data_IF_089467712337
#
_entry.id   IF_089467712337
#
_cell.length_a   1.000
_cell.length_b   1.000
_cell.length_c   1.000
_cell.angle_alpha   90.00
_cell.angle_beta   90.00
_cell.angle_gamma   90.00
#
_symmetry.space_group_name_H-M   'P 1'
#
loop_
_entity.id
_entity.type
_entity.pdbx_description
1 polymer ?
#
# COMPACT_ATOMS: atom_id res chain seq x y z
N UNK A 1 -6.90 -28.93 20.72
CA UNK A 1 -7.13 -27.49 21.81
C UNK A 1 -7.90 -27.24 20.58
N UNK A 2 -8.76 -26.58 21.19
CA UNK A 2 -9.56 -25.54 19.49
C UNK A 2 -8.89 -24.25 20.17
N UNK A 3 -8.08 -23.33 19.66
CA UNK A 3 -7.37 -22.15 19.57
C UNK A 3 -8.65 -21.07 19.71
N UNK A 4 -9.74 -21.46 19.10
CA UNK A 4 -10.91 -20.44 18.38
C UNK A 4 -11.35 -19.59 19.45
N UNK A 5 -11.52 -20.30 20.21
CA UNK A 5 -12.77 -20.11 21.43
C UNK A 5 -13.05 -19.29 22.33
N UNK A 6 -11.68 -18.06 22.72
CA UNK A 6 -11.38 -17.31 23.44
C UNK A 6 -11.02 -15.76 22.38
N UNK A 7 -10.79 -15.76 21.65
CA UNK A 7 -10.70 -14.35 20.80
C UNK A 7 -11.88 -13.57 20.55
N UNK A 8 -11.81 -12.64 21.50
CA UNK A 8 -12.85 -11.32 21.35
C UNK A 8 -12.75 -10.43 20.22
N UNK A 9 -13.17 -10.56 18.97
CA UNK A 9 -13.15 -9.31 17.83
C UNK A 9 -13.98 -8.12 18.41
N UNK A 10 -13.20 -7.05 18.34
CA UNK A 10 -13.51 -5.82 18.66
C UNK A 10 -13.75 -4.94 17.55
N UNK A 11 -13.92 -3.52 17.00
CA UNK A 11 -13.54 -2.56 16.76
C UNK A 11 -13.45 -1.43 17.55
N UNK A 12 -12.67 -0.69 16.84
CA UNK A 12 -11.78 0.28 17.22
C UNK A 12 -11.53 1.31 16.44
N UNK A 13 -11.11 2.89 16.90
CA UNK A 13 -10.62 3.82 15.92
C UNK A 13 -9.16 3.97 16.89
N UNK A 14 -8.30 4.11 15.71
CA UNK A 14 -7.03 4.01 15.90
C UNK A 14 -6.30 5.25 15.84
N UNK A 15 -5.51 5.65 17.08
CA UNK A 15 -4.74 6.91 16.57
C UNK A 15 -3.31 6.42 16.62
N UNK A 16 -2.11 6.61 15.56
CA UNK A 16 -1.03 5.81 16.21
C UNK A 16 -0.23 7.20 15.74
N UNK A 17 1.04 7.37 16.74
CA UNK A 17 1.63 8.63 16.59
C UNK A 17 3.74 8.13 16.80
N UNK A 18 4.25 8.83 16.36
CA UNK A 18 5.54 8.53 17.03
C UNK A 18 6.66 9.82 16.82
N UNK A 19 7.40 9.66 16.84
CA UNK A 19 8.04 10.96 17.29
C UNK A 19 9.47 11.13 15.96
N UNK A 20 9.10 11.67 15.29
CA UNK A 20 10.27 11.82 14.11
C UNK A 20 11.36 12.43 14.08
N UNK A 21 12.34 11.33 13.73
CA UNK A 21 13.81 11.59 14.02
C UNK A 21 14.53 11.13 15.37
N UNK A 22 13.82 10.48 16.25
CA UNK A 22 13.75 9.71 17.52
C UNK A 22 15.23 9.17 17.62
N UNK A 23 15.23 8.38 16.36
CA UNK A 23 16.57 6.88 16.20
C UNK A 23 17.82 8.04 15.57
N UNK A 24 17.72 9.10 15.64
CA UNK A 24 18.70 10.37 15.21
C UNK A 24 19.65 9.68 16.41
N UNK A 25 20.89 8.79 15.28
CA UNK A 25 22.31 8.64 16.18
C UNK A 25 23.54 9.41 17.15
N UNK A 26 22.99 10.56 16.17
CA UNK A 26 23.91 12.50 16.53
C UNK A 26 22.86 12.70 18.38
N UNK A 27 22.23 11.87 18.27
CA UNK A 27 21.06 12.61 19.65
C UNK A 27 21.58 11.96 20.70
N UNK A 28 21.26 12.25 21.88
CA UNK A 28 21.58 11.64 23.58
C UNK A 28 20.51 10.95 23.90
N UNK A 29 20.62 9.58 24.43
CA UNK A 29 19.91 8.81 24.96
C UNK A 29 18.84 9.78 26.17
N UNK A 30 19.57 10.79 26.56
CA UNK A 30 18.68 11.74 28.11
C UNK A 30 17.98 12.49 27.20
N UNK A 31 18.00 13.11 26.15
CA UNK A 31 17.41 13.76 24.89
C UNK A 31 16.33 12.97 24.36
N UNK A 32 16.73 11.98 23.98
CA UNK A 32 15.08 11.05 23.64
C UNK A 32 14.73 10.37 24.65
N UNK A 33 14.95 10.44 25.74
CA UNK A 33 13.70 10.08 26.78
C UNK A 33 12.78 11.01 27.48
N UNK A 34 13.49 12.44 27.49
CA UNK A 34 12.77 13.39 27.67
C UNK A 34 11.89 13.99 26.54
N UNK A 35 12.19 13.72 25.45
CA UNK A 35 11.10 13.60 24.28
C UNK A 35 9.64 12.74 24.07
N UNK A 36 10.15 11.32 24.93
CA UNK A 36 9.66 10.40 24.88
C UNK A 36 8.53 10.53 26.15
N UNK A 37 8.64 11.23 27.15
CA UNK A 37 8.06 12.06 28.43
C UNK A 37 7.29 12.66 27.72
N UNK A 38 8.09 14.17 27.50
CA UNK A 38 6.90 15.02 26.84
C UNK A 38 5.84 15.14 26.08
N UNK A 39 5.93 13.40 24.71
CA UNK A 39 5.67 13.34 23.97
C UNK A 39 3.46 12.81 25.16
N UNK A 40 4.20 11.75 26.28
CA UNK A 40 3.33 11.06 26.89
C UNK A 40 2.40 12.11 28.09
N UNK A 41 3.29 13.33 28.16
CA UNK A 41 2.64 13.83 29.39
C UNK A 41 1.45 15.11 28.30
N UNK A 42 1.83 15.32 27.26
CA UNK A 42 1.09 16.28 25.97
C UNK A 42 -0.32 15.07 25.94
N UNK A 43 -0.07 13.73 25.55
CA UNK A 43 -1.65 13.34 25.17
C UNK A 43 -2.20 12.79 26.53
N UNK A 44 -1.85 12.87 27.58
CA UNK A 44 -2.03 12.62 29.24
C UNK A 44 -2.83 14.29 29.12
N UNK A 45 -2.78 15.54 29.07
CA UNK A 45 -3.10 16.61 29.40
C UNK A 45 -3.98 16.75 28.16
N UNK A 46 -4.40 16.29 27.03
CA UNK A 46 -5.34 15.83 26.05
C UNK A 46 -6.66 15.82 27.00
N UNK A 47 -7.78 16.86 26.43
CA UNK A 47 -9.17 16.45 26.80
C UNK A 47 -9.62 15.45 26.39
N UNK A 48 -9.29 15.09 25.12
CA UNK A 48 -9.93 13.87 24.31
C UNK A 48 -9.29 12.96 24.56
N UNK A 49 -8.48 12.99 25.30
CA UNK A 49 -7.78 11.65 25.94
C UNK A 49 -8.35 10.94 27.14
N UNK A 50 -8.62 12.48 28.24
CA UNK A 50 -8.67 12.59 29.55
C UNK A 50 -10.68 11.97 29.79
N UNK A 51 -11.42 12.64 28.40
CA UNK A 51 -12.93 12.07 28.48
C UNK A 51 -12.73 10.56 28.15
N UNK A 52 -12.34 9.88 28.44
CA UNK A 52 -12.37 9.07 27.73
C UNK A 52 -12.17 7.72 29.02
N UNK A 53 -13.02 6.73 29.10
CA UNK A 53 -12.81 5.90 30.58
C UNK A 53 -11.71 4.92 29.83
N UNK A 54 -10.70 4.52 30.90
CA UNK A 54 -9.35 3.86 31.40
C UNK A 54 -9.69 2.31 30.16
N UNK A 55 -10.74 1.81 30.53
CA UNK A 55 -11.25 0.37 30.22
C UNK A 55 -11.98 0.35 28.73
N UNK A 56 -12.42 1.77 27.86
CA UNK A 56 -12.86 1.92 26.63
C UNK A 56 -11.17 2.30 25.42
N UNK A 57 -10.25 2.44 26.57
CA UNK A 57 -9.00 2.62 25.75
C UNK A 57 -8.06 1.12 25.63
N UNK A 58 -7.51 1.17 24.20
CA UNK A 58 -6.59 0.35 23.77
C UNK A 58 -5.08 0.82 23.76
N UNK A 59 -4.01 0.62 24.86
CA UNK A 59 -2.80 1.26 24.86
C UNK A 59 -2.01 0.40 24.72
N UNK A 60 -1.02 0.52 23.47
CA UNK A 60 0.46 0.09 22.91
C UNK A 60 1.71 0.73 23.08
N UNK A 61 2.22 0.78 23.69
CA UNK A 61 3.77 1.42 23.65
C UNK A 61 4.78 0.80 22.48
N UNK A 62 5.36 1.68 21.29
CA UNK A 62 5.80 1.54 20.70
C UNK A 62 7.18 1.77 20.57
N UNK A 63 7.61 2.45 22.18
CA UNK A 63 9.26 2.90 22.18
C UNK A 63 9.59 4.21 22.03
N UNK A 64 8.95 5.00 20.66
CA UNK A 64 9.59 6.15 20.09
C UNK A 64 7.73 6.71 20.05
N UNK A 65 6.51 6.35 20.29
CA UNK A 65 5.61 6.78 20.14
C UNK A 65 4.66 5.30 20.98
N UNK A 66 3.30 5.77 20.53
CA UNK A 66 2.07 4.76 20.86
C UNK A 66 0.69 4.67 19.98
N UNK A 67 0.24 3.59 20.04
CA UNK A 67 -0.98 3.30 19.57
C UNK A 67 -2.18 3.79 20.47
N UNK A 68 -2.94 4.41 20.29
CA UNK A 68 -4.50 4.36 21.12
C UNK A 68 -5.74 4.22 20.27
N UNK A 69 -5.86 2.73 21.03
CA UNK A 69 -7.58 2.34 20.14
C UNK A 69 -8.58 2.86 21.19
N UNK A 70 -9.63 3.50 20.71
CA UNK A 70 -10.79 4.27 21.38
C UNK A 70 -11.96 3.14 20.34
N UNK A 71 -12.88 2.52 21.53
CA UNK A 71 -14.02 1.85 21.31
C UNK A 71 -15.32 2.86 21.04
N UNK A 72 -15.11 3.81 21.39
CA UNK A 72 -16.08 4.79 21.02
C UNK A 72 -15.99 5.85 19.94
N UNK A 73 -16.84 6.23 19.30
CA UNK A 73 -17.14 7.41 18.57
C UNK A 73 -15.83 7.89 17.41
N UNK A 74 -16.00 7.59 16.28
CA UNK A 74 -14.67 8.35 15.35
C UNK A 74 -13.93 9.48 15.23
N UNK A 75 -14.68 10.15 16.07
CA UNK A 75 -14.29 11.51 16.36
C UNK A 75 -12.99 11.66 17.08
N UNK A 76 -13.10 10.92 18.17
CA UNK A 76 -11.54 10.98 19.26
C UNK A 76 -10.27 10.95 18.57
N UNK A 77 -9.84 10.17 17.69
CA UNK A 77 -8.78 9.69 17.34
C UNK A 77 -7.94 11.19 16.59
N UNK A 78 -8.99 12.01 15.74
CA UNK A 78 -9.02 13.61 15.50
C UNK A 78 -8.50 14.13 16.12
N UNK A 79 -9.86 14.47 17.55
CA UNK A 79 -9.40 15.37 18.19
C UNK A 79 -8.13 15.39 19.18
N UNK A 80 -8.23 14.09 19.34
CA UNK A 80 -6.85 13.98 20.21
C UNK A 80 -5.46 14.59 19.11
N UNK A 81 -5.42 13.78 18.02
CA UNK A 81 -4.25 14.71 17.13
C UNK A 81 -4.43 16.13 16.63
N UNK A 82 -5.48 16.97 16.66
CA UNK A 82 -5.62 18.02 16.89
C UNK A 82 -4.83 19.08 18.22
N UNK A 83 -5.42 18.62 19.14
CA UNK A 83 -4.89 18.89 20.37
C UNK A 83 -3.54 18.75 20.72
N UNK A 84 -2.98 17.36 20.29
CA UNK A 84 -1.82 17.59 20.44
C UNK A 84 -0.56 17.86 19.53
N UNK A 85 -0.92 18.29 18.19
CA UNK A 85 -0.37 19.17 17.50
C UNK A 85 -0.76 20.49 18.47
N UNK A 86 -1.58 21.04 18.82
CA UNK A 86 -1.59 22.33 19.77
C UNK A 86 -0.61 22.32 20.80
N UNK A 87 -0.78 21.41 21.85
CA UNK A 87 0.08 21.49 23.02
C UNK A 87 1.80 21.45 22.65
N UNK A 88 1.85 20.38 21.38
CA UNK A 88 3.51 20.30 20.89
C UNK A 88 3.72 21.95 20.28
N UNK A 89 3.12 22.69 19.74
CA UNK A 89 3.66 23.95 19.03
C UNK A 89 3.92 24.89 20.18
N UNK A 90 2.88 24.59 20.97
CA UNK A 90 2.93 25.73 22.44
C UNK A 90 4.70 25.18 23.50
N UNK A 91 4.64 23.88 23.34
CA UNK A 91 5.83 23.12 23.97
C UNK A 91 6.85 23.44 23.21
N UNK A 92 6.92 23.66 22.23
CA UNK A 92 8.04 24.00 21.02
C UNK A 92 8.79 24.97 21.09
N UNK A 93 7.56 26.21 21.43
CA UNK A 93 8.24 27.73 20.79
C UNK A 93 9.26 27.93 21.51
N UNK A 94 9.44 27.65 22.90
CA UNK A 94 10.78 27.83 23.63
C UNK A 94 12.04 26.65 23.91
N UNK A 95 12.16 26.39 22.66
CA UNK A 95 12.85 25.24 22.33
C UNK A 95 13.88 25.44 21.52
N UNK A 96 14.77 24.44 21.52
CA UNK A 96 15.89 24.84 20.30
C UNK A 96 15.92 23.59 19.35
N UNK A 97 16.03 23.53 18.13
CA UNK A 97 15.78 22.63 17.03
C UNK A 97 16.29 21.24 17.71
N UNK A 98 17.22 20.55 18.62
CA UNK A 98 17.80 19.77 19.07
C UNK A 98 16.75 18.77 19.70
N UNK A 99 15.87 20.32 20.96
CA UNK A 99 14.85 19.82 21.70
C UNK A 99 13.49 19.91 21.22
N UNK A 100 13.50 20.27 20.17
CA UNK A 100 11.67 19.99 19.95
C UNK A 100 11.47 18.80 19.74
N UNK A 101 9.80 18.74 20.25
CA UNK A 101 9.10 17.50 19.44
C UNK A 101 8.44 17.25 18.43
N UNK A 102 8.54 16.67 17.40
CA UNK A 102 7.90 16.67 16.06
C UNK A 102 6.96 15.33 16.11
N UNK A 103 6.17 15.21 15.58
CA UNK A 103 5.14 13.86 15.60
C UNK A 103 4.52 13.34 14.40
N UNK A 104 4.63 12.50 13.59
CA UNK A 104 3.34 12.32 12.64
C UNK A 104 2.32 11.16 12.95
N UNK A 105 1.14 11.46 12.90
CA UNK A 105 0.12 10.46 12.93
C UNK A 105 -0.60 9.71 12.06
N UNK A 106 -0.89 8.93 11.94
CA UNK A 106 -2.02 7.69 11.47
C UNK A 106 -3.14 7.45 11.88
N UNK A 107 -4.13 7.74 11.61
CA UNK A 107 -5.95 7.43 11.83
C UNK A 107 -6.41 6.22 11.47
N UNK A 108 -6.67 5.30 11.64
CA UNK A 108 -7.53 4.30 10.77
C UNK A 108 -9.06 3.73 11.81
N UNK A 109 -9.63 3.09 11.60
CA UNK A 109 -11.02 2.50 11.89
C UNK A 109 -11.26 0.93 11.44
N UNK A 110 -10.68 0.60 12.26
CA UNK A 110 -10.56 -1.20 12.06
C UNK A 110 -11.02 -2.08 13.34
N UNK A 111 -11.04 -3.53 12.48
CA UNK A 111 -11.21 -4.70 13.29
C UNK A 111 -9.69 -4.85 14.82
N UNK A 112 -9.58 -5.58 15.45
CA UNK A 112 -8.40 -5.95 16.57
C UNK A 112 -9.23 -7.10 17.36
N UNK A 113 -8.24 -8.26 17.79
CA UNK A 113 -8.71 -9.24 18.64
C UNK A 113 -7.82 -8.52 19.92
N UNK A 114 -8.60 -8.87 20.93
CA UNK A 114 -8.23 -8.93 21.81
C UNK A 114 -7.37 -10.05 22.58
N UNK A 115 -5.81 -9.98 22.35
CA UNK A 115 -4.97 -10.72 23.26
C UNK A 115 -4.35 -10.70 24.60
N UNK A 116 -3.66 -11.17 25.43
CA UNK A 116 -3.14 -11.17 26.61
C UNK A 116 -1.72 -10.80 26.30
N UNK A 117 -1.20 -10.02 26.85
CA UNK A 117 0.77 -10.07 27.09
C UNK A 117 1.06 -11.15 27.98
N UNK A 118 2.21 -11.12 27.58
CA UNK A 118 3.09 -11.90 28.24
C UNK A 118 3.58 -12.30 30.11
N UNK A 119 2.48 -11.02 30.40
CA UNK A 119 1.63 -11.08 32.11
C UNK A 119 0.42 -11.21 32.58
N UNK A 120 -0.83 -11.67 31.20
CA UNK A 120 -1.60 -11.35 31.39
C UNK A 120 -2.33 -10.45 31.17
N UNK A 121 -1.64 -9.16 30.86
CA UNK A 121 -2.27 -7.64 30.86
C UNK A 121 -3.16 -7.77 29.59
N UNK A 122 -4.48 -7.03 28.99
CA UNK A 122 -5.46 -6.76 28.46
C UNK A 122 -4.29 -6.14 26.64
N UNK A 123 -3.96 -6.27 26.34
CA UNK A 123 -3.85 -6.30 24.61
C UNK A 123 -4.45 -6.80 23.94
N UNK A 124 -3.79 -6.03 22.52
CA UNK A 124 -4.98 -6.64 21.11
C UNK A 124 -3.73 -6.79 20.00
N UNK A 125 -4.19 -7.10 19.41
CA UNK A 125 -3.55 -7.52 17.84
C UNK A 125 -4.60 -7.40 16.52
N UNK A 126 -4.12 -7.09 15.52
CA UNK A 126 -4.70 -7.19 14.42
C UNK A 126 -4.95 -5.87 13.50
N UNK A 127 -5.82 -6.19 11.94
CA UNK A 127 -5.68 -5.63 10.76
C UNK A 127 -5.60 -3.91 11.52
N UNK A 128 -6.82 -3.65 12.03
CA UNK A 128 -7.01 -1.91 12.37
C UNK A 128 -5.50 -1.43 12.63
N UNK A 129 -4.69 -2.13 13.82
CA UNK A 129 -3.87 -1.30 14.31
C UNK A 129 -2.77 -1.76 13.29
N UNK A 130 -2.55 -2.11 12.17
CA UNK A 130 -1.47 -2.48 11.31
C UNK A 130 -1.82 -1.62 10.30
N UNK A 131 -2.51 -1.26 9.96
CA UNK A 131 -3.35 -0.50 9.31
C UNK A 131 -2.93 0.83 9.96
N UNK A 132 -3.41 1.63 10.90
CA UNK A 132 -3.18 2.60 11.50
C UNK A 132 -1.33 3.00 11.30
N UNK A 133 -0.93 1.93 11.80
CA UNK A 133 0.66 2.10 11.47
C UNK A 133 1.25 2.60 10.24
N UNK A 134 0.22 1.89 9.28
CA UNK A 134 0.90 2.18 7.71
C UNK A 134 0.01 2.92 7.64
N UNK A 135 -0.62 4.00 7.68
CA UNK A 135 -1.54 5.69 7.23
C UNK A 135 0.09 6.24 8.04
N UNK A 136 0.18 6.06 9.62
CA UNK A 136 1.17 7.16 9.94
C UNK A 136 2.98 6.90 9.52
N UNK A 137 3.22 5.73 8.63
CA UNK A 137 4.02 5.52 7.86
C UNK A 137 4.89 6.40 6.79
N UNK A 138 3.43 6.73 6.03
CA UNK A 138 3.68 7.32 5.27
C UNK A 138 3.42 9.10 5.81
N UNK A 139 3.34 9.55 6.81
CA UNK A 139 3.29 11.09 7.22
C UNK A 139 4.87 10.94 7.28
N UNK A 140 5.06 12.19 6.73
CA UNK A 140 6.51 12.94 7.57
C UNK A 140 5.81 14.21 8.53
N UNK A 141 6.78 14.93 8.86
CA UNK A 141 6.49 15.72 9.97
C UNK A 141 5.63 16.39 9.88
N UNK A 142 5.01 16.77 11.21
CA UNK A 142 3.63 17.12 11.23
C UNK A 142 2.06 16.98 10.73
N UNK A 143 2.54 15.48 9.99
CA UNK A 143 1.27 15.42 9.04
C UNK A 143 0.16 14.25 10.05
N UNK A 144 -1.15 14.67 10.07
CA UNK A 144 -2.13 13.91 10.08
C UNK A 144 -2.63 13.14 9.35
N UNK A 145 -2.28 11.97 8.97
CA UNK A 145 -3.35 11.50 8.04
C UNK A 145 -4.28 10.02 8.60
N UNK A 146 -5.06 10.04 7.60
CA UNK A 146 -6.39 9.34 7.73
C UNK A 146 -6.46 8.20 6.68
N UNK A 147 -6.72 7.02 6.94
CA UNK A 147 -7.79 5.82 5.69
C UNK A 147 -8.89 6.44 5.34
N UNK A 148 -9.35 6.02 4.21
CA UNK A 148 -10.51 6.55 3.27
C UNK A 148 -11.76 6.26 3.91
N UNK A 149 -11.93 4.91 5.23
CA UNK A 149 -12.99 4.00 5.79
C UNK A 149 -13.08 5.85 6.79
N UNK A 150 -12.29 5.71 8.01
CA UNK A 150 -12.34 6.75 8.91
C UNK A 150 -12.45 8.27 8.47
N UNK A 151 -12.08 9.04 7.11
CA UNK A 151 -11.91 10.02 6.91
C UNK A 151 -13.22 10.10 6.18
N UNK A 152 -13.63 9.03 5.52
CA UNK A 152 -15.02 9.21 4.87
C UNK A 152 -16.64 9.48 5.65
N UNK A 153 -16.15 8.34 7.08
CA UNK A 153 -16.91 8.35 8.24
C UNK A 153 -16.81 9.82 9.00
N UNK A 154 -15.97 10.69 8.87
CA UNK A 154 -15.77 11.51 9.80
C UNK A 154 -16.56 12.93 8.63
N UNK A 155 -16.12 12.80 7.26
CA UNK A 155 -16.72 14.15 6.49
C UNK A 155 -18.28 14.03 6.23
N UNK A 156 -18.86 12.36 6.50
CA UNK A 156 -19.73 12.56 6.75
C UNK A 156 -21.25 13.29 7.79
N UNK A 157 -20.61 13.15 8.83
CA UNK A 157 -20.10 13.74 10.06
C UNK A 157 -21.18 15.64 10.00
N UNK A 158 -19.88 15.77 9.17
CA UNK A 158 -20.04 17.35 9.73
C UNK A 158 -19.55 18.37 8.38
N UNK A 159 -19.85 19.29 7.93
CA UNK A 159 -18.91 19.93 6.63
C UNK A 159 -17.95 20.49 7.58
N UNK A 160 -18.02 21.25 8.75
CA UNK A 160 -16.49 21.51 8.88
C UNK A 160 -14.80 20.54 9.02
N UNK A 161 -15.72 18.85 9.21
CA UNK A 161 -14.48 17.74 8.78
C UNK A 161 -14.60 17.55 7.54
N UNK A 162 -15.46 18.27 6.61
CA UNK A 162 -15.19 18.21 5.15
C UNK A 162 -14.02 18.99 4.81
N UNK A 163 -13.97 20.22 5.49
CA UNK A 163 -13.32 21.63 5.59
C UNK A 163 -11.39 21.39 5.58
N UNK A 164 -11.41 20.04 7.05
CA UNK A 164 -10.23 19.91 7.50
C UNK A 164 -9.37 18.71 6.88
N UNK A 165 -10.58 17.37 6.58
CA UNK A 165 -10.14 16.48 6.46
C UNK A 165 -10.03 16.49 4.43
N UNK A 166 -8.61 16.36 3.71
CA UNK A 166 -8.50 16.59 2.20
C UNK A 166 -7.81 15.43 1.82
N UNK A 167 -8.46 14.77 0.74
CA UNK A 167 -7.90 13.73 -0.22
C UNK A 167 -6.85 13.99 -0.35
N UNK A 168 -5.32 13.19 0.03
CA UNK A 168 -3.99 12.80 -0.35
C UNK A 168 -4.24 12.07 -1.53
N UNK A 169 -3.57 12.54 -2.98
CA UNK A 169 -3.71 11.80 -4.00
C UNK A 169 -2.83 10.57 -3.37
N UNK A 170 -3.53 9.49 -4.58
CA UNK A 170 -3.47 7.88 -4.35
C UNK A 170 -1.77 7.86 -4.26
N UNK A 171 -1.58 7.11 -2.68
CA UNK A 171 0.22 7.01 -2.26
C UNK A 171 0.07 4.74 -2.96
N UNK A 172 1.29 4.76 -3.70
CA UNK A 172 1.54 3.67 -4.04
C UNK A 172 2.02 2.77 -3.11
N UNK A 173 1.94 1.48 -2.14
CA UNK A 173 2.20 0.65 -1.02
C UNK A 173 3.05 0.02 -1.98
N UNK A 174 4.47 -0.93 -1.12
CA UNK A 174 5.04 -1.55 -1.88
C UNK A 174 3.92 -2.76 -2.35
N UNK A 175 4.43 -3.52 -3.21
CA UNK A 175 3.73 -4.17 -4.08
C UNK A 175 2.74 -3.84 -5.01
N UNK A 176 2.20 -2.54 -5.30
CA UNK A 176 1.62 -1.60 -6.24
C UNK A 176 0.30 -1.59 -5.74
N UNK A 177 -0.12 -1.91 -4.42
CA UNK A 177 -1.65 -1.02 -3.92
C UNK A 177 -1.45 0.21 -3.65
N UNK A 178 -2.56 0.81 -4.69
CA UNK A 178 -2.77 2.18 -4.64
C UNK A 178 -3.34 2.44 -3.25
N UNK A 179 -3.37 3.24 -2.54
CA UNK A 179 -4.46 3.69 -0.87
C UNK A 179 -4.60 5.07 -1.25
N UNK A 180 -5.85 5.41 -1.22
CA UNK A 180 -6.30 6.44 -1.23
C UNK A 180 -5.78 7.18 -0.05
N UNK A 181 -5.19 8.17 0.93
CA UNK A 181 -5.51 8.42 1.88
C UNK A 181 -5.61 10.25 2.05
N UNK A 182 -6.15 10.41 3.32
CA UNK A 182 -6.86 12.27 3.72
C UNK A 182 -5.37 12.31 4.62
N UNK A 183 -5.35 13.56 4.55
CA UNK A 183 -4.70 14.65 5.14
C UNK A 183 -5.69 15.48 5.84
N UNK A 184 -5.38 15.44 7.62
CA UNK A 184 -6.15 16.69 8.15
C UNK A 184 -5.10 17.61 8.70
N UNK A 185 -5.74 19.04 8.43
CA UNK A 185 -4.84 20.13 8.22
C UNK A 185 -5.63 21.51 8.16
N UNK A 186 -5.28 22.62 9.49
CA UNK A 186 -5.72 23.66 9.91
C UNK A 186 -4.95 24.88 10.33
N UNK A 187 -5.71 25.69 11.07
CA UNK A 187 -5.08 26.27 12.04
C UNK A 187 -4.14 25.78 13.41
N UNK A 188 -2.97 25.92 12.90
CA UNK A 188 -2.39 25.33 14.36
C UNK A 188 -2.24 23.54 14.06
N UNK A 189 -2.78 22.87 13.33
CA UNK A 189 -2.52 21.85 13.59
C UNK A 189 -2.00 21.15 12.11
N UNK A 190 -1.62 19.84 12.18
CA UNK A 190 -1.19 19.34 10.67
C UNK A 190 -0.59 19.85 9.62
N UNK A 191 -0.63 19.17 8.76
CA UNK A 191 0.91 19.83 7.61
C UNK A 191 0.09 19.81 6.39
N UNK A 192 -0.44 20.80 6.03
CA UNK A 192 -0.64 21.20 4.63
C UNK A 192 0.23 20.63 3.05
N UNK A 193 1.01 20.25 3.41
CA UNK A 193 2.39 19.84 2.54
C UNK A 193 2.04 18.16 1.73
N UNK A 194 2.27 18.19 1.06
CA UNK A 194 1.92 16.36 0.57
C UNK A 194 3.03 15.74 1.15
N UNK A 195 2.57 14.26 1.93
CA UNK A 195 3.82 13.50 2.23
C UNK A 195 4.86 13.37 0.98
N UNK A 196 6.08 13.48 1.55
CA UNK A 196 7.51 12.76 0.91
C UNK A 196 7.63 11.85 1.48
N UNK A 197 7.38 11.20 2.30
CA UNK A 197 7.47 9.82 2.65
C UNK A 197 6.70 8.59 1.71
N UNK A 198 5.50 9.27 1.34
CA UNK A 198 4.97 8.67 0.39
C UNK A 198 5.92 8.77 -1.33
N UNK A 199 6.43 9.74 -1.42
CA UNK A 199 7.56 10.20 -2.44
C UNK A 199 8.47 9.34 -2.72
N UNK A 200 8.57 8.20 -2.24
CA UNK A 200 9.51 6.75 -2.90
C UNK A 200 8.02 6.40 -3.43
N UNK A 201 6.63 6.40 -3.58
CA UNK A 201 5.70 6.42 -4.09
C UNK A 201 5.49 8.00 -4.77
N UNK A 202 6.06 8.63 -5.12
CA UNK A 202 5.83 9.57 -6.49
C UNK A 202 7.88 9.37 -6.68
N UNK A 203 7.82 7.98 -6.69
CA UNK A 203 8.72 7.63 -7.77
C UNK A 203 8.06 8.10 -9.13
N UNK A 204 9.18 8.05 -10.56
CA UNK A 204 8.52 8.36 -11.75
C UNK A 204 7.12 7.70 -12.11
N UNK A 205 6.84 6.42 -11.39
CA UNK A 205 5.85 5.18 -11.41
C UNK A 205 4.93 5.99 -10.98
N UNK A 206 4.77 6.09 -10.04
CA UNK A 206 3.41 6.60 -9.24
C UNK A 206 3.22 8.23 -10.01
N UNK A 207 4.09 9.09 -10.40
CA UNK A 207 3.23 9.85 -11.44
C UNK A 207 2.88 9.53 -12.44
N UNK A 208 3.23 8.67 -13.50
CA UNK A 208 3.22 7.96 -14.48
C UNK A 208 1.48 7.42 -14.50
N UNK A 209 1.40 6.64 -13.26
CA UNK A 209 0.02 5.52 -13.51
C UNK A 209 -1.04 7.17 -12.97
N UNK A 210 -1.01 8.08 -11.99
CA UNK A 210 -1.92 9.23 -11.87
C UNK A 210 -1.97 9.74 -13.56
N UNK A 211 -0.88 9.97 -14.66
CA UNK A 211 -1.09 10.70 -15.68
C UNK A 211 -1.31 9.42 -16.76
N UNK A 212 -1.34 8.17 -16.88
CA UNK A 212 -2.36 7.11 -17.20
C UNK A 212 -3.53 6.78 -16.75
N UNK A 213 -3.91 7.05 -15.45
CA UNK A 213 -5.22 7.22 -15.70
C UNK A 213 -6.42 7.83 -16.01
N UNK A 214 -5.63 9.20 -16.13
CA UNK A 214 -6.30 10.29 -17.11
C UNK A 214 -6.35 9.66 -18.66
N UNK A 215 -5.41 9.96 -19.29
CA UNK A 215 -5.50 9.72 -20.45
C UNK A 215 -4.95 8.27 -20.98
N UNK A 216 -5.82 7.20 -20.50
CA UNK A 216 -4.94 5.96 -21.42
C UNK A 216 -6.42 4.84 -20.69
N UNK A 217 -7.14 4.33 -22.02
CA UNK A 217 -8.07 2.84 -21.87
C UNK A 217 -6.87 1.96 -21.65
N UNK A 218 -7.09 0.75 -21.22
CA UNK A 218 -6.59 -0.58 -21.00
C UNK A 218 -8.27 -1.51 -21.46
N UNK A 219 -8.42 -1.85 -22.49
CA UNK A 219 -9.04 -2.51 -23.24
C UNK A 219 -8.74 -4.18 -23.02
N UNK A 220 -7.65 -4.33 -22.80
CA UNK A 220 -7.12 -6.01 -22.35
C UNK A 220 -5.98 -5.92 -22.00
N UNK A 221 -5.38 -6.23 -20.66
CA UNK A 221 -3.83 -6.80 -20.06
C UNK A 221 -4.27 -8.34 -20.09
N UNK A 222 -3.46 -9.62 -20.79
CA UNK A 222 -3.17 -10.74 -20.76
C UNK A 222 -1.32 -11.35 -20.10
N UNK A 223 -1.66 -11.68 -18.51
CA UNK A 223 -0.87 -12.03 -18.22
C UNK A 223 -0.70 -13.50 -17.73
N UNK A 224 0.27 -13.95 -18.45
CA UNK A 224 0.65 -15.57 -18.54
C UNK A 224 2.18 -15.81 -17.87
N UNK A 225 2.21 -16.27 -16.59
CA UNK A 225 2.76 -16.99 -15.68
C UNK A 225 3.20 -18.80 -16.07
N UNK A 226 4.71 -18.68 -16.36
CA UNK A 226 4.72 -19.65 -16.62
C UNK A 226 5.74 -20.59 -15.99
N UNK A 227 5.71 -21.65 -15.58
CA UNK A 227 7.00 -22.50 -14.32
C UNK A 227 7.97 -22.65 -15.25
N UNK A 228 9.34 -22.46 -15.23
CA UNK A 228 10.67 -22.74 -16.09
C UNK A 228 11.35 -23.46 -15.33
N UNK A 229 11.45 -23.49 -14.33
CA UNK A 229 12.01 -24.64 -13.12
C UNK A 229 11.04 -24.66 -11.42
N UNK A 230 10.51 -25.69 -11.64
CA UNK A 230 9.42 -26.46 -10.39
C UNK A 230 10.85 -26.81 -8.91
N UNK A 231 11.53 -26.34 -9.19
CA UNK A 231 12.53 -26.93 -7.69
C UNK A 231 12.66 -25.48 -7.20
N UNK A 232 13.44 -24.84 -8.11
CA UNK A 232 13.93 -22.75 -7.65
C UNK A 232 12.31 -22.26 -7.50
N UNK A 233 10.80 -22.87 -8.39
CA UNK A 233 9.91 -21.79 -8.69
C UNK A 233 10.55 -20.60 -9.20
N UNK A 234 11.13 -20.97 -10.12
CA UNK A 234 11.53 -19.69 -11.60
C UNK A 234 10.50 -20.05 -12.47
N UNK A 235 9.93 -18.78 -12.36
CA UNK A 235 8.60 -18.48 -13.19
C UNK A 235 8.77 -17.47 -14.31
N UNK A 236 8.48 -17.12 -15.56
CA UNK A 236 8.82 -16.36 -16.28
C UNK A 236 7.34 -15.52 -16.60
N UNK A 237 6.96 -14.23 -15.97
CA UNK A 237 5.96 -13.31 -16.18
C UNK A 237 6.17 -12.74 -17.81
N UNK A 238 4.99 -12.70 -18.36
CA UNK A 238 4.88 -12.16 -19.60
C UNK A 238 3.22 -11.50 -19.25
N UNK A 239 3.64 -10.21 -20.04
CA UNK A 239 2.58 -9.32 -19.58
C UNK A 239 1.55 -8.37 -20.58
N UNK A 240 1.01 -9.16 -21.88
CA UNK A 240 0.80 -7.68 -22.70
C UNK A 240 -0.55 -6.92 -22.92
N UNK A 241 -0.43 -5.51 -22.81
CA UNK A 241 -1.25 -4.76 -22.53
C UNK A 241 -1.94 -3.74 -23.76
N UNK A 242 -2.88 -3.98 -24.13
CA UNK A 242 -3.65 -3.69 -25.19
C UNK A 242 -4.09 -1.86 -24.88
N UNK A 243 -3.49 -1.36 -25.52
CA UNK A 243 -3.16 0.42 -24.53
C UNK A 243 -4.26 1.51 -25.94
N UNK A 244 -5.36 2.34 -25.21
CA UNK A 244 -5.75 3.19 -26.48
C UNK A 244 -5.51 4.40 -25.82
N UNK A 245 -4.79 5.50 -26.18
CA UNK A 245 -4.50 7.00 -25.80
C UNK A 245 -5.77 7.47 -26.06
N UNK A 246 -6.15 8.25 -24.42
CA UNK A 246 -7.49 9.18 -24.77
C UNK A 246 -7.06 10.58 -25.35
N UNK A 247 -5.63 10.95 -24.78
CA UNK A 247 -5.05 12.46 -24.87
C UNK A 247 -4.99 12.67 -26.16
N UNK A 248 -4.84 13.98 -26.72
CA UNK A 248 -3.94 14.33 -27.84
C UNK A 248 -2.48 14.45 -27.46
N UNK A 249 -1.77 14.25 -26.67
CA UNK A 249 -0.51 14.11 -26.45
C UNK A 249 -0.05 12.41 -26.73
N UNK A 250 0.99 11.92 -27.41
CA UNK A 250 1.57 10.92 -28.07
C UNK A 250 2.20 10.54 -26.80
N UNK A 251 2.10 8.80 -26.74
CA UNK A 251 2.64 7.98 -25.61
C UNK A 251 4.28 7.41 -26.47
N UNK A 252 4.60 8.28 -25.51
CA UNK A 252 6.36 7.95 -26.20
C UNK A 252 6.93 6.79 -25.76
N UNK A 253 7.24 6.54 -24.06
CA UNK A 253 7.61 5.90 -23.16
C UNK A 253 6.63 5.40 -22.47
N UNK A 254 6.90 4.15 -21.57
CA UNK A 254 6.24 3.23 -20.86
C UNK A 254 7.06 3.49 -19.53
N UNK A 255 6.55 3.55 -18.42
CA UNK A 255 7.05 3.14 -16.94
C UNK A 255 6.94 1.69 -16.61
N UNK A 256 7.77 1.37 -15.81
CA UNK A 256 7.48 -0.54 -15.80
C UNK A 256 7.78 -0.62 -14.19
N UNK A 257 6.89 -1.14 -13.40
CA UNK A 257 7.43 -1.19 -11.59
C UNK A 257 7.41 -3.13 -11.63
N UNK A 258 8.39 -3.68 -11.32
CA UNK A 258 8.36 -4.85 -11.05
C UNK A 258 8.70 -4.74 -9.17
N UNK A 259 8.47 -5.29 -8.21
CA UNK A 259 8.24 -5.93 -7.15
C UNK A 259 8.30 -7.25 -6.59
N UNK A 260 9.23 -7.74 -5.94
CA UNK A 260 9.25 -9.20 -5.72
C UNK A 260 9.65 -9.42 -4.39
N UNK A 261 9.54 -10.63 -4.10
CA UNK A 261 9.44 -11.09 -2.60
C UNK A 261 11.05 -11.61 -2.20
N UNK A 262 11.84 -12.05 -3.73
CA UNK A 262 13.17 -12.28 -3.20
C UNK A 262 14.02 -10.91 -3.59
N UNK A 263 15.17 -11.35 -3.37
CA UNK A 263 16.44 -10.03 -3.06
C UNK A 263 16.83 -10.23 -4.64
N UNK A 264 16.56 -9.47 -5.25
CA UNK A 264 17.76 -9.72 -6.92
C UNK A 264 18.37 -8.25 -6.69
N UNK A 265 19.75 -7.89 -6.59
CA UNK A 265 20.81 -7.19 -6.60
C UNK A 265 21.21 -6.03 -7.61
N UNK A 266 21.16 -7.69 -8.77
CA UNK A 266 21.09 -6.37 -10.69
C UNK A 266 20.06 -7.00 -11.23
N UNK A 267 20.09 -5.83 -12.01
CA UNK A 267 18.65 -5.70 -12.97
C UNK A 267 18.51 -6.65 -13.80
N UNK A 268 19.93 -6.98 -14.31
CA UNK A 268 19.94 -7.96 -15.23
C UNK A 268 19.62 -9.30 -14.98
N UNK A 269 19.95 -9.94 -13.86
CA UNK A 269 19.59 -11.35 -13.65
C UNK A 269 17.97 -11.20 -13.85
N UNK A 270 16.85 -10.33 -13.95
CA UNK A 270 15.26 -10.38 -14.09
C UNK A 270 15.22 -11.13 -15.55
N UNK A 271 16.04 -10.61 -16.57
CA UNK A 271 16.10 -10.93 -17.77
C UNK A 271 14.75 -10.07 -18.92
N UNK A 272 14.96 -8.81 -18.36
CA UNK A 272 13.78 -7.98 -18.61
C UNK A 272 13.51 -7.56 -20.41
N UNK A 273 12.67 -8.43 -20.81
CA UNK A 273 11.97 -7.87 -21.98
C UNK A 273 11.18 -6.45 -22.51
N UNK A 274 11.10 -6.00 -23.27
CA UNK A 274 9.86 -5.26 -23.77
C UNK A 274 9.64 -5.10 -24.94
N UNK A 275 8.57 -5.67 -25.42
CA UNK A 275 8.39 -5.64 -26.71
C UNK A 275 7.06 -4.92 -27.78
N UNK A 276 6.70 -4.04 -28.54
CA UNK A 276 5.43 -3.77 -29.06
C UNK A 276 4.77 -5.23 -30.32
N UNK A 277 3.62 -4.89 -30.56
CA UNK A 277 3.27 -5.46 -31.48
C UNK A 277 3.25 -6.28 -33.05
N UNK A 278 4.87 -5.65 -33.36
CA UNK A 278 5.28 -5.57 -34.38
C UNK A 278 6.40 -6.93 -34.14
N UNK A 279 6.44 -7.24 -32.42
CA UNK A 279 7.93 -7.89 -32.18
C UNK A 279 9.28 -7.05 -32.33
N UNK A 280 9.29 -5.80 -32.00
CA UNK A 280 10.46 -4.93 -32.00
C UNK A 280 10.62 -4.33 -30.30
N UNK A 281 11.94 -4.44 -30.73
CA UNK A 281 12.40 -4.04 -28.82
C UNK A 281 11.92 -2.59 -28.61
N UNK A 282 10.90 -2.94 -27.22
CA UNK A 282 11.03 -1.39 -26.79
C UNK A 282 12.20 -0.86 -26.01
N UNK A 283 13.49 0.05 -25.59
CA UNK A 283 14.22 -0.03 -25.90
C UNK A 283 14.55 0.51 -24.06
N UNK A 284 15.33 0.08 -22.98
CA UNK A 284 15.08 0.78 -22.00
C UNK A 284 15.80 1.84 -21.97
N UNK A 285 15.39 3.21 -21.78
CA UNK A 285 15.76 4.38 -21.78
C UNK A 285 16.32 4.91 -20.66
N UNK A 286 15.99 4.51 -19.19
CA UNK A 286 16.68 4.84 -18.15
C UNK A 286 15.81 3.49 -17.12
N UNK A 287 16.98 3.21 -15.58
CA UNK A 287 16.66 2.43 -14.62
C UNK A 287 16.47 3.60 -13.88
N UNK A 288 15.07 3.81 -13.05
CA UNK A 288 14.74 4.90 -12.09
C UNK A 288 14.85 4.30 -10.81
N UNK A 289 14.59 3.14 -10.66
CA UNK A 289 14.83 1.81 -8.97
C UNK A 289 15.46 0.69 -9.60
N UNK A 290 16.56 0.71 -8.78
CA UNK A 290 17.20 -0.05 -8.42
C UNK A 290 17.60 -1.10 -7.05
N UNK A 291 16.53 -1.39 -6.76
CA UNK A 291 16.74 -2.07 -5.51
C UNK A 291 16.92 -3.38 -5.76
N UNK A 292 16.79 -4.45 -4.23
CA UNK A 292 16.99 -5.42 -4.53
C UNK A 292 15.38 -6.49 -4.54
N UNK A 293 14.76 -5.09 -4.12
CA UNK A 293 13.13 -5.93 -3.96
C UNK A 293 12.02 -5.02 -4.83
N UNK A 294 12.99 -4.03 -5.74
CA UNK A 294 12.15 -3.33 -6.23
C UNK A 294 12.73 -2.72 -7.82
N UNK A 295 12.31 -3.19 -8.78
CA UNK A 295 13.05 -2.29 -9.89
C UNK A 295 12.19 -1.74 -11.00
N UNK A 296 11.92 -0.32 -11.11
CA UNK A 296 11.29 0.66 -12.07
C UNK A 296 12.78 1.10 -13.06
N UNK A 297 11.38 0.89 -13.96
CA UNK A 297 12.07 1.62 -15.64
C UNK A 297 11.65 2.05 -16.28
N UNK A 298 12.13 2.81 -17.99
CA UNK A 298 11.46 3.33 -18.76
C UNK A 298 11.94 2.68 -19.72
N UNK A 299 10.98 2.39 -20.94
CA UNK A 299 11.03 1.90 -21.84
C UNK A 299 10.30 2.71 -23.22
N UNK A 300 11.27 2.96 -24.04
CA UNK A 300 10.08 3.54 -25.30
C UNK A 300 10.32 2.95 -26.54
N UNK A 301 8.78 3.29 -26.98
CA UNK A 301 8.03 2.65 -28.09
C UNK A 301 8.96 3.28 -29.34
N UNK A 302 9.08 2.71 -30.33
CA UNK A 302 9.67 2.92 -31.64
C UNK A 302 8.80 3.91 -32.08
N UNK A 303 7.95 3.37 -32.34
CA UNK A 303 6.94 4.66 -32.85
C UNK A 303 5.49 5.08 -31.73
N UNK A 304 5.29 6.47 -31.13
CA UNK A 304 4.45 6.70 -30.19
C UNK A 304 2.81 6.28 -30.37
N UNK A 305 2.34 5.97 -29.40
CA UNK A 305 0.69 5.71 -29.56
C UNK A 305 0.45 6.65 -29.46
N UNK A 306 -0.39 7.05 -30.47
CA UNK A 306 -1.94 8.79 -30.47
C UNK A 306 -3.13 7.98 -30.55
N UNK A 307 -3.82 9.19 -30.20
CA UNK A 307 -5.66 8.80 -29.71
C UNK A 307 -5.64 8.44 -31.46
N UNK A 308 -5.63 8.32 -32.35
CA UNK A 308 -5.67 7.95 -33.64
C UNK A 308 -5.38 6.46 -33.71
N UNK A 309 -4.97 5.49 -32.72
CA UNK A 309 -4.28 4.55 -32.43
C UNK A 309 -5.82 3.64 -32.65
N UNK A 310 -6.30 2.67 -32.61
CA UNK A 310 -7.69 1.76 -31.98
C UNK A 310 -6.83 1.07 -31.38
N UNK A 311 -5.99 1.05 -30.87
CA UNK A 311 -5.20 -0.23 -29.72
C UNK A 311 -4.47 -0.54 -30.02
N UNK A 312 -2.93 -0.27 -29.41
CA UNK A 312 -1.44 -0.54 -29.57
C UNK A 312 -1.21 -1.96 -28.68
N UNK A 313 -0.12 -2.46 -28.97
CA UNK A 313 0.30 -3.91 -27.67
C UNK A 313 2.05 -3.49 -27.46
N UNK A 314 1.85 -3.69 -26.44
CA UNK A 314 3.26 -3.85 -25.82
C UNK A 314 3.43 -4.85 -24.99
N UNK A 315 4.22 -6.10 -24.63
CA UNK A 315 4.59 -7.03 -23.90
C UNK A 315 6.16 -7.04 -23.17
N UNK A 316 5.74 -6.61 -21.95
CA UNK A 316 6.71 -6.90 -20.86
C UNK A 316 6.77 -8.19 -20.33
N UNK A 317 8.40 -8.82 -20.61
CA UNK A 317 8.33 -10.27 -19.71
C UNK A 317 9.84 -10.16 -19.07
N UNK A 318 9.45 -10.92 -17.94
CA UNK A 318 10.49 -11.29 -16.81
C UNK A 318 10.58 -12.38 -16.66
N UNK A 319 11.79 -12.52 -15.72
CA UNK A 319 11.54 -13.72 -15.17
C UNK A 319 12.44 -13.55 -13.43
N UNK A 320 11.94 -14.42 -12.37
CA UNK A 320 11.67 -14.08 -11.48
C UNK A 320 11.32 -15.87 -10.45
N UNK A 321 12.29 -15.60 -9.65
CA UNK A 321 11.99 -16.72 -8.62
C UNK A 321 10.68 -16.58 -7.61
N UNK A 322 9.28 -17.22 -7.41
CA UNK A 322 8.20 -17.12 -6.74
C UNK A 322 8.08 -18.45 -5.40
N UNK A 323 8.93 -18.07 -4.38
CA UNK A 323 9.59 -19.29 -3.64
C UNK A 323 7.98 -19.24 -2.56
N UNK A 324 7.08 -18.21 -2.45
CA UNK A 324 5.93 -18.33 -1.39
C UNK A 324 4.80 -18.82 -3.00
N UNK A 325 4.76 -19.32 -3.59
CA UNK A 325 4.18 -19.76 -4.60
C UNK A 325 2.74 -18.97 -4.53
N UNK A 326 2.52 -17.66 -5.04
CA UNK A 326 1.55 -16.68 -4.84
C UNK A 326 2.05 -15.86 -5.74
N UNK A 327 1.29 -14.91 -6.94
CA UNK A 327 1.55 -13.84 -7.43
C UNK A 327 0.26 -12.94 -6.94
N UNK A 328 0.30 -11.89 -6.89
CA UNK A 328 -0.56 -10.73 -6.51
C UNK A 328 -0.28 -9.36 -7.41
N UNK A 329 -1.79 -9.26 -8.30
CA UNK A 329 -1.64 -8.40 -9.12
C UNK A 329 -2.78 -7.20 -9.09
N UNK A 330 -2.48 -5.95 -8.20
CA UNK A 330 -3.09 -5.07 -8.35
C UNK A 330 -3.42 -4.14 -8.84
N UNK A 331 -4.53 -3.73 -9.78
CA UNK A 331 -5.10 -2.52 -10.82
C UNK A 331 -5.00 -1.25 -10.19
N UNK A 332 -4.29 -0.49 -10.82
CA UNK A 332 -3.88 1.10 -10.70
C UNK A 332 -4.09 1.52 -11.35
N UNK A 333 -4.78 0.95 -12.61
CA UNK A 333 -5.60 1.56 -13.88
C UNK A 333 -7.20 0.64 -14.03
N UNK A 334 -8.09 1.28 -14.44
CA UNK A 334 -9.24 0.82 -14.93
C UNK A 334 -8.87 -0.30 -16.09
N UNK A 335 -9.40 -1.47 -15.71
CA UNK A 335 -8.84 -2.33 -17.54
C UNK A 335 -10.53 -2.97 -17.77
N UNK A 336 -10.91 -2.88 -18.66
CA UNK A 336 -11.81 -3.84 -19.30
C UNK A 336 -12.10 -5.02 -19.30
N UNK A 337 -11.32 -5.77 -19.95
CA UNK A 337 -10.71 -7.12 -19.22
C UNK A 337 -9.26 -7.30 -19.37
N UNK A 338 -9.54 -8.18 -18.74
CA UNK A 338 -8.00 -9.14 -17.54
C UNK A 338 -7.87 -10.33 -17.99
N UNK A 339 -7.19 -11.06 -18.60
CA UNK A 339 -6.76 -12.69 -18.51
C UNK A 339 -5.35 -12.72 -17.81
N UNK A 340 -6.13 -13.57 -16.97
CA UNK A 340 -4.97 -14.42 -16.09
C UNK A 340 -4.45 -15.54 -16.79
N UNK A 341 -3.55 -15.99 -16.63
CA UNK A 341 -3.10 -17.93 -16.91
C UNK A 341 -1.89 -18.12 -16.43
N UNK A 342 -1.76 -19.16 -15.70
CA UNK A 342 -0.53 -20.31 -14.82
C UNK A 342 -0.53 -21.55 -15.36
N UNK A 343 0.88 -21.47 -16.53
CA UNK A 343 1.04 -22.66 -16.59
C UNK A 343 2.23 -23.08 -15.78
N UNK A 344 1.96 -24.76 -15.86
CA UNK A 344 3.09 -25.78 -15.37
C UNK A 344 3.42 -27.43 -15.79
N UNK A 345 4.30 -27.83 -15.32
CA UNK A 345 4.47 -29.02 -15.23
C UNK A 345 3.48 -30.13 -15.00
N UNK A 346 3.12 -30.99 -15.66
CA UNK A 346 1.94 -32.02 -14.73
C UNK A 346 3.31 -32.92 -14.01
N UNK A 347 3.11 -33.54 -12.52
CA UNK A 347 3.68 -34.90 -11.75
C UNK A 347 4.50 -34.06 -11.21
N UNK A 348 4.91 -32.57 -11.48
CA UNK A 348 6.25 -31.94 -10.25
C UNK A 348 5.56 -31.54 -9.11
N UNK A 349 4.67 -31.68 -8.47
CA UNK A 349 3.97 -31.60 -7.37
C UNK A 349 3.64 -30.36 -7.01
N UNK A 350 3.33 -28.86 -8.13
CA UNK A 350 2.70 -28.27 -8.05
C UNK A 350 1.31 -28.27 -8.11
N UNK A 351 0.82 -27.68 -6.84
CA UNK A 351 -1.17 -27.62 -6.61
C UNK A 351 -1.22 -26.97 -7.45
N UNK A 352 -2.53 -27.06 -7.94
CA UNK A 352 -3.36 -26.48 -8.83
C UNK A 352 -3.46 -25.19 -8.50
N UNK A 353 -3.93 -24.42 -9.37
CA UNK A 353 -3.80 -22.83 -8.53
C UNK A 353 -5.31 -22.75 -8.68
N UNK A 354 -5.43 -21.94 -7.42
CA UNK A 354 -6.57 -21.17 -7.20
C UNK A 354 -6.33 -19.31 -7.04
N UNK A 355 -7.52 -18.73 -7.70
CA UNK A 355 -7.85 -17.16 -7.71
C UNK A 355 -8.52 -17.01 -6.56
N UNK A 356 -7.80 -15.91 -5.72
CA UNK A 356 -8.33 -14.85 -4.70
C UNK A 356 -8.19 -13.94 -4.92
N UNK A 357 -9.30 -12.94 -4.25
CA UNK A 357 -10.03 -11.49 -4.42
C UNK A 357 -9.35 -11.30 -3.08
N UNK A 358 -8.41 -10.13 -3.05
CA UNK A 358 -7.81 -9.58 -1.87
C UNK A 358 -8.49 -7.94 -1.39
N UNK A 359 -8.92 -8.22 -0.42
CA UNK A 359 -9.36 -6.97 0.28
C UNK A 359 -8.31 -6.38 0.86
N UNK A 360 -7.78 -5.19 0.51
CA UNK A 360 -6.67 -4.17 0.39
C UNK A 360 -6.41 -3.61 2.07
N UNK A 361 -7.52 -3.59 2.31
CA UNK A 361 -7.77 -2.80 3.23
C UNK A 361 -7.88 -3.71 4.50
N UNK A 362 -8.67 -5.13 4.82
CA UNK A 362 -8.65 -6.31 5.54
C UNK A 362 -7.34 -7.00 5.05
N UNK A 363 -6.97 -7.18 4.75
CA UNK A 363 -5.75 -8.03 3.53
C UNK A 363 -6.34 -9.83 3.44
N UNK A 364 -8.13 -9.12 4.07
CA UNK A 364 -8.82 -11.04 3.73
C UNK A 364 -8.52 -11.09 2.50
N UNK A 365 -8.23 -12.57 2.24
CA UNK A 365 -8.36 -13.00 1.03
C UNK A 365 -9.75 -14.26 0.97
N UNK A 366 -10.62 -13.40 -0.57
CA UNK A 366 -11.86 -15.02 -0.80
C UNK A 366 -11.68 -15.15 -2.15
N UNK A 367 -12.01 -16.71 -1.93
CA UNK A 367 -11.92 -17.49 -3.13
C UNK A 367 -12.62 -16.45 -4.14
N UNK A 368 -12.33 -16.69 -4.97
CA UNK A 368 -12.90 -15.78 -6.20
C UNK A 368 -14.09 -16.71 -7.17
N UNK A 369 -15.40 -15.84 -7.24
CA UNK A 369 -16.21 -16.78 -7.99
C UNK A 369 -15.79 -17.44 -9.08
N UNK A 370 -15.10 -16.65 -9.93
CA UNK A 370 -14.68 -16.65 -11.32
C UNK A 370 -14.16 -18.50 -11.61
N UNK A 371 -14.85 -18.40 -12.62
CA UNK A 371 -14.51 -20.54 -13.10
C UNK A 371 -13.22 -20.53 -13.64
N UNK A 372 -12.04 -21.65 -13.61
CA UNK A 372 -10.95 -21.48 -14.29
C UNK A 372 -11.39 -22.17 -15.69
N UNK A 373 -11.11 -21.85 -16.67
CA UNK A 373 -10.79 -22.61 -18.02
C UNK A 373 -9.73 -23.87 -17.88
N UNK A 374 -9.82 -24.68 -18.06
CA UNK A 374 -8.44 -25.57 -17.85
C UNK A 374 -8.00 -26.92 -18.79
N UNK A 375 -6.94 -26.61 -19.86
CA UNK A 375 -6.33 -27.29 -20.76
C UNK A 375 -5.09 -27.53 -20.17
N UNK A 376 -4.95 -28.79 -20.85
CA UNK A 376 -3.77 -30.46 -20.18
C UNK A 376 -3.41 -31.02 -20.97
N UNK A 377 -2.30 -30.95 -21.18
CA UNK A 377 -1.56 -32.53 -22.12
C UNK A 377 -0.84 -32.77 -21.23
N UNK A 378 0.11 -34.24 -22.17
CA UNK A 378 1.03 -34.54 -21.69
C UNK A 378 2.28 -34.44 -20.71
N UNK A 379 2.32 -32.90 -20.99
CA UNK A 379 3.57 -32.59 -20.01
C UNK A 379 3.08 -30.94 -19.38
N UNK A 380 2.02 -30.65 -20.14
CA UNK A 380 1.77 -29.07 -19.30
C UNK A 380 0.41 -29.30 -19.02
N UNK A 381 0.30 -28.66 -18.09
CA UNK A 381 -0.98 -27.90 -17.35
C UNK A 381 -1.50 -26.18 -17.46
N UNK A 382 -2.14 -26.06 -17.96
CA UNK A 382 -2.72 -24.26 -17.95
C UNK A 382 -4.22 -24.15 -17.11
N UNK A 383 -4.28 -23.40 -16.29
CA UNK A 383 -5.44 -23.17 -15.96
C UNK A 383 -5.23 -21.22 -16.36
N UNK A 384 -6.77 -20.65 -16.19
CA UNK A 384 -6.59 -19.23 -17.18
C UNK A 384 -7.87 -18.79 -16.53
N UNK A 385 -8.14 -17.71 -16.38
CA UNK A 385 -9.25 -17.00 -15.85
C UNK A 385 -9.48 -15.58 -16.88
N UNK A 386 -10.75 -15.00 -16.66
CA UNK A 386 -10.67 -14.18 -17.64
C UNK A 386 -11.92 -13.36 -16.58
N UNK A 387 -11.57 -11.82 -16.54
CA UNK A 387 -12.17 -11.24 -15.84
C UNK A 387 -12.51 -9.65 -16.10
N UNK A 388 -14.08 -9.26 -16.02
CA UNK A 388 -14.40 -8.09 -16.95
C UNK A 388 -14.42 -7.02 -15.95
N UNK A 389 -14.33 -6.02 -16.58
CA UNK A 389 -14.79 -4.82 -16.05
C UNK A 389 -14.16 -4.18 -14.40
N UNK A 390 -12.58 -4.14 -14.69
CA UNK A 390 -12.19 -4.04 -13.34
C UNK A 390 -11.61 -3.04 -13.38
N UNK A 391 -12.21 -2.11 -11.82
CA UNK A 391 -11.94 -1.25 -11.40
C UNK A 391 -10.98 -0.91 -10.91
N UNK A 392 -9.96 -0.10 -10.81
CA UNK A 392 -8.52 0.73 -9.88
C UNK A 392 -9.05 0.11 -8.72
N UNK A 393 -7.95 -0.39 -7.94
CA UNK A 393 -7.96 -1.02 -6.43
C UNK A 393 -8.52 -2.10 -6.25
N UNK A 394 -8.93 -2.82 -7.23
CA UNK A 394 -8.70 -4.22 -7.18
C UNK A 394 -7.85 -5.12 -6.75
N UNK A 395 -7.86 -6.32 -6.56
CA UNK A 395 -6.50 -7.28 -5.82
C UNK A 395 -6.73 -8.65 -6.38
N UNK A 396 -6.01 -9.30 -7.29
CA UNK A 396 -6.46 -10.71 -7.66
C UNK A 396 -5.13 -11.54 -7.08
N UNK A 397 -5.03 -12.35 -6.37
CA UNK A 397 -3.85 -13.43 -6.31
C UNK A 397 -4.18 -14.59 -6.96
N UNK A 398 -2.75 -14.75 -7.14
CA UNK A 398 -3.14 -16.76 -7.84
C UNK A 398 -2.36 -17.18 -6.39
N UNK A 399 -2.54 -18.30 -5.93
CA UNK A 399 -1.91 -19.23 -5.36
C UNK A 399 -1.55 -20.61 -5.42
N UNK A 400 -0.60 -21.30 -5.55
CA UNK A 400 -0.42 -22.73 -6.36
C UNK A 400 0.69 -23.73 -5.33
#
# INVERSE_FOLDING_TARGET
MDFTASLKLIHANFFFVDIVGLSDTTMSTKTQIKKIETLNKCIKDCKSFQSVPIESLLLLPTGDGCCIGFMQGPELPLLLAIELHQKLAEYNKAKIPSETVRVRIGLHSGNCFLVNDLLGNRNTWGPGIIYARRVMDFGDDGHILLSPTLAEDLRSLSDEYKGIIRPVHDVILKHGYTMLLYSAYGDGFGNSTHPTKGASARSKYGEEIIRLQKTTLYPSIDLEISVLDSEKMLVQHKRTYEVVNTSNEPIKNVLHGIAMDVNIPDFNDLHIQVFDEKHRECKITSINVDKPDCKEFTTAFSEPITNQDKGRKYTLQYQVEEPERYFENAFLIDCQKFNMSFQYPVGNGIKRPKLLEINQESEESKPSKITPIITQDDKLEKVKWEITDITKGKTYRIDW
#
